data_IF_084142763811
#
_entry.id   IF_084142763811
#
_cell.length_a   1.000
_cell.length_b   1.000
_cell.length_c   1.000
_cell.angle_alpha   90.00
_cell.angle_beta   90.00
_cell.angle_gamma   90.00
#
_symmetry.space_group_name_H-M   'P 1'
#
loop_
_entity.id
_entity.type
_entity.pdbx_description
1 polymer ?
#
# COMPACT_ATOMS: atom_id res chain seq x y z
N UNK A 1 25.51 21.44 25.37
CA UNK A 1 25.18 22.00 24.15
C UNK A 1 24.79 21.45 22.63
N UNK A 2 25.43 19.42 23.26
CA UNK A 2 25.00 18.45 22.42
C UNK A 2 23.68 17.66 22.50
N UNK A 3 22.91 17.96 23.58
CA UNK A 3 21.76 17.26 24.00
C UNK A 3 20.90 18.28 23.33
N UNK A 4 20.64 19.32 23.24
CA UNK A 4 19.44 20.04 22.22
C UNK A 4 19.47 19.45 20.95
N UNK A 5 20.98 19.63 19.54
CA UNK A 5 21.12 18.91 18.92
C UNK A 5 20.68 17.57 19.06
N UNK A 6 20.62 16.94 19.13
CA UNK A 6 19.96 15.21 19.24
C UNK A 6 18.67 15.40 19.50
N UNK A 7 18.04 16.26 20.13
CA UNK A 7 16.40 16.35 20.52
C UNK A 7 16.00 16.85 18.84
N UNK A 8 16.86 18.54 18.91
CA UNK A 8 16.33 18.61 17.15
C UNK A 8 16.41 17.51 16.10
N UNK A 9 17.59 16.77 16.47
CA UNK A 9 17.60 15.95 15.26
C UNK A 9 16.31 14.93 15.06
N UNK A 10 16.18 14.17 16.39
CA UNK A 10 15.17 13.15 16.57
C UNK A 10 13.67 14.00 16.41
N UNK A 11 13.58 14.90 16.52
CA UNK A 11 12.14 15.66 15.98
C UNK A 11 12.53 15.82 14.16
N UNK A 12 13.37 16.22 14.38
CA UNK A 12 13.37 16.56 12.26
C UNK A 12 13.05 15.28 11.21
N UNK A 13 13.67 14.10 12.17
CA UNK A 13 13.40 12.42 11.45
C UNK A 13 11.81 12.31 11.96
N UNK A 14 11.44 12.44 12.71
CA UNK A 14 9.96 12.28 12.84
C UNK A 14 9.18 12.99 12.21
N UNK A 15 9.36 14.43 11.92
CA UNK A 15 8.51 14.86 10.82
C UNK A 15 8.98 14.78 9.39
N UNK A 16 10.14 14.78 9.23
CA UNK A 16 10.58 13.81 7.67
C UNK A 16 9.99 12.40 7.25
N UNK A 17 9.59 12.20 8.24
CA UNK A 17 8.98 10.45 7.91
C UNK A 17 7.70 10.67 8.22
N UNK A 18 7.13 11.97 8.78
CA UNK A 18 5.43 12.05 8.83
C UNK A 18 4.60 12.31 7.62
N UNK A 19 5.60 12.47 6.86
CA UNK A 19 4.78 13.24 5.19
C UNK A 19 4.13 12.62 4.52
N UNK A 20 2.78 12.68 3.98
CA UNK A 20 2.53 12.32 2.60
C UNK A 20 2.15 10.96 2.46
N UNK A 21 1.12 10.37 3.06
CA UNK A 21 -0.22 9.20 2.99
C UNK A 21 -1.51 9.64 2.81
N UNK A 22 -2.02 10.64 1.81
CA UNK A 22 -2.82 11.52 1.67
C UNK A 22 -4.09 10.43 1.48
N UNK A 23 -4.70 9.97 2.86
CA UNK A 23 -6.00 9.09 2.57
C UNK A 23 -7.44 9.98 2.04
N UNK A 24 -7.38 11.01 1.71
CA UNK A 24 -8.12 11.97 1.60
C UNK A 24 -9.73 11.51 0.34
N UNK A 25 -9.25 10.25 -0.69
CA UNK A 25 -9.74 10.07 -1.88
C UNK A 25 -10.93 8.80 -1.43
N UNK A 26 -10.40 7.87 -0.31
CA UNK A 26 -11.37 6.80 0.15
C UNK A 26 -12.79 7.76 0.89
N UNK A 27 -13.75 7.30 0.28
CA UNK A 27 -14.71 7.53 0.92
C UNK A 27 -15.93 6.65 1.75
N UNK A 28 -15.60 5.36 2.07
CA UNK A 28 -15.97 4.72 2.92
C UNK A 28 -15.16 4.32 3.89
N UNK A 29 -15.77 4.84 5.27
CA UNK A 29 -15.16 4.81 6.47
C UNK A 29 -14.64 3.18 7.08
N UNK A 30 -15.30 2.38 6.36
CA UNK A 30 -14.90 0.88 6.75
C UNK A 30 -13.13 0.66 5.96
N UNK A 31 -12.94 1.29 4.97
CA UNK A 31 -12.12 1.18 4.08
C UNK A 31 -10.82 1.98 4.75
N UNK A 32 -11.14 3.05 5.51
CA UNK A 32 -10.18 3.92 5.73
C UNK A 32 -9.71 3.25 7.04
N UNK A 33 -10.52 2.40 8.04
CA UNK A 33 -10.09 1.98 9.44
C UNK A 33 -9.31 0.72 8.88
N UNK A 34 -9.80 -0.18 7.62
CA UNK A 34 -8.40 -1.32 7.18
C UNK A 34 -7.28 -0.80 6.72
N UNK A 35 -7.02 0.71 6.37
CA UNK A 35 -5.75 1.26 5.51
C UNK A 35 -4.84 1.34 6.63
N UNK A 36 -5.57 2.06 7.72
CA UNK A 36 -4.88 2.10 8.70
C UNK A 36 -4.70 0.58 10.03
N UNK A 37 -5.53 0.26 9.83
CA UNK A 37 -5.12 -1.53 10.59
C UNK A 37 -3.55 -1.56 9.83
N UNK A 38 -4.00 -1.88 8.56
CA UNK A 38 -2.80 -2.64 7.60
C UNK A 38 -1.94 -2.15 7.48
N UNK A 39 -1.31 -0.61 7.73
CA UNK A 39 -0.38 0.28 7.96
C UNK A 39 0.14 -0.05 9.22
N UNK A 40 -0.47 -0.16 10.45
CA UNK A 40 0.11 -0.33 12.00
C UNK A 40 0.84 -1.37 11.72
N UNK A 41 -0.20 -2.74 11.22
CA UNK A 41 0.57 -4.05 11.04
C UNK A 41 1.85 -4.04 10.64
N UNK A 42 1.88 -3.27 9.06
CA UNK A 42 3.44 -3.11 8.10
C UNK A 42 4.20 -2.48 9.06
N UNK A 43 4.17 -1.36 9.92
CA UNK A 43 5.17 -0.37 10.01
C UNK A 43 5.56 -1.13 11.03
N UNK A 44 4.55 -1.85 12.34
CA UNK A 44 5.39 -2.57 13.49
C UNK A 44 6.58 -3.97 12.99
N UNK A 45 5.79 -4.68 11.60
CA UNK A 45 6.24 -5.94 11.15
C UNK A 45 7.92 -5.20 10.73
N UNK A 46 7.47 -4.37 9.85
CA UNK A 46 8.52 -3.86 9.11
C UNK A 46 10.01 -2.96 10.00
N UNK A 47 9.64 -2.43 11.48
CA UNK A 47 10.75 -1.93 12.16
C UNK A 47 11.39 -3.05 13.09
N UNK A 48 10.94 -3.72 13.29
CA UNK A 48 11.38 -5.06 14.08
C UNK A 48 12.16 -6.06 13.29
N UNK A 49 12.01 -6.20 11.55
CA UNK A 49 13.18 -6.93 10.63
C UNK A 49 13.86 -6.01 11.00
N UNK A 50 13.69 -4.99 10.35
CA UNK A 50 15.22 -4.05 10.23
C UNK A 50 16.22 -3.97 11.20
N UNK A 51 15.44 -4.11 12.87
CA UNK A 51 15.92 -4.24 13.92
C UNK A 51 16.85 -5.27 13.92
N UNK A 52 16.30 -6.55 14.07
CA UNK A 52 16.56 -8.28 13.70
C UNK A 52 18.04 -7.54 12.71
N UNK A 53 18.02 -7.28 11.87
CA UNK A 53 18.53 -7.49 10.92
C UNK A 53 19.90 -6.86 11.04
N UNK A 54 19.76 -5.61 11.80
CA UNK A 54 20.79 -4.73 12.19
C UNK A 54 21.73 -4.96 12.96
N UNK A 55 20.82 -5.86 14.19
CA UNK A 55 21.65 -6.45 15.52
C UNK A 55 21.89 -7.36 14.88
N UNK A 56 21.57 -8.48 13.94
CA UNK A 56 22.13 -9.96 13.46
C UNK A 56 23.84 -9.33 12.23
N UNK A 57 23.63 -8.28 11.45
CA UNK A 57 24.70 -7.65 10.91
C UNK A 57 25.85 -7.02 11.74
N UNK A 58 25.25 -6.64 13.31
CA UNK A 58 26.78 -5.94 14.25
C UNK A 58 27.27 -7.47 14.88
N UNK A 59 26.67 -8.56 15.13
CA UNK A 59 26.64 -9.78 15.26
C UNK A 59 27.61 -10.79 14.45
N UNK A 60 27.31 -10.26 13.49
CA UNK A 60 27.95 -11.05 12.31
C UNK A 60 29.08 -10.57 12.46
N UNK A 61 29.17 -9.68 11.95
CA UNK A 61 30.84 -8.21 11.99
C UNK A 61 31.44 -8.58 12.82
N UNK A 62 31.17 -8.59 14.48
CA UNK A 62 31.63 -9.00 15.35
C UNK A 62 32.24 -10.31 15.92
N UNK A 63 31.67 -11.39 15.13
CA UNK A 63 32.18 -12.75 15.10
C UNK A 63 32.31 -13.12 13.58
N UNK A 64 33.30 -12.57 12.87
CA UNK A 64 33.52 -12.86 11.14
C UNK A 64 32.71 -13.74 10.73
N UNK A 65 31.42 -13.85 10.73
CA UNK A 65 30.35 -14.78 10.15
C UNK A 65 30.12 -13.88 8.93
N UNK A 66 29.56 -14.52 7.77
CA UNK A 66 28.64 -13.89 6.64
C UNK A 66 27.04 -13.75 7.04
N UNK A 67 26.85 -12.70 6.69
CA UNK A 67 25.66 -12.16 7.02
C UNK A 67 24.97 -12.14 5.96
N UNK A 68 23.21 -13.09 6.08
CA UNK A 68 22.22 -13.37 5.27
C UNK A 68 21.29 -12.17 5.90
N UNK A 69 20.40 -11.40 5.24
CA UNK A 69 19.37 -10.68 5.31
C UNK A 69 17.84 -11.36 5.41
N UNK A 70 17.76 -11.58 6.86
CA UNK A 70 15.97 -12.45 7.13
C UNK A 70 15.01 -10.94 6.59
N UNK A 71 14.27 -11.92 5.47
CA UNK A 71 13.28 -11.23 4.99
C UNK A 71 11.96 -11.78 5.56
N UNK A 72 10.33 -11.52 6.35
CA UNK A 72 9.54 -12.02 6.36
C UNK A 72 9.00 -11.93 5.27
N UNK A 73 7.71 -13.04 4.87
CA UNK A 73 6.88 -13.25 4.31
C UNK A 73 5.95 -11.80 4.36
N UNK A 74 5.97 -11.22 3.17
CA UNK A 74 5.18 -9.97 2.64
C UNK A 74 3.90 -9.86 3.28
N UNK A 75 3.23 -9.32 3.94
CA UNK A 75 1.35 -9.57 4.69
C UNK A 75 1.13 -8.79 3.67
N UNK A 76 1.74 -7.41 3.39
CA UNK A 76 1.24 -6.71 2.39
C UNK A 76 1.53 -5.43 1.59
N UNK A 77 1.05 -5.92 0.20
CA UNK A 77 1.82 -4.65 -0.90
C UNK A 77 1.00 -3.44 -0.60
N UNK A 78 1.98 -2.27 -1.36
CA UNK A 78 1.44 -1.14 -1.82
C UNK A 78 1.50 -1.33 -2.83
N UNK A 79 0.30 -0.44 -3.79
CA UNK A 79 0.23 -0.75 -5.09
C UNK A 79 -0.64 1.12 -5.50
N UNK A 80 -0.35 1.24 -6.74
CA UNK A 80 -1.18 2.94 -6.84
C UNK A 80 -1.86 2.11 -8.04
N UNK A 81 -3.14 2.98 -8.03
CA UNK A 81 -4.33 3.02 -8.69
C UNK A 81 -4.04 4.57 -9.60
N UNK A 82 -3.94 4.84 -10.73
CA UNK A 82 -3.72 6.12 -11.33
C UNK A 82 -5.11 6.13 -12.41
N UNK A 83 -5.82 7.52 -12.29
CA UNK A 83 -6.84 7.51 -13.37
C UNK A 83 -6.42 8.20 -14.77
N UNK A 84 -5.59 7.54 -15.47
CA UNK A 84 -5.56 8.28 -17.36
C UNK A 84 -6.36 8.76 -17.78
N UNK A 85 -7.67 8.76 -17.67
CA UNK A 85 -8.84 9.45 -18.52
C UNK A 85 -8.63 11.01 -17.97
N UNK A 86 -9.96 11.72 -18.80
CA UNK A 86 -10.11 12.84 -18.37
C UNK A 86 -11.36 13.37 -17.52
N UNK A 87 -12.10 12.41 -16.96
CA UNK A 87 -13.12 12.31 -15.90
C UNK A 87 -12.00 12.02 -14.88
N UNK A 88 -13.20 12.27 -13.99
CA UNK A 88 -13.33 11.45 -12.42
C UNK A 88 -14.17 10.28 -12.66
N UNK A 89 -13.12 9.09 -12.44
CA UNK A 89 -13.39 7.51 -11.91
C UNK A 89 -13.85 7.35 -10.77
N UNK A 90 -15.05 6.54 -10.11
CA UNK A 90 -15.27 5.92 -9.10
C UNK A 90 -14.73 4.78 -9.24
N UNK A 91 -13.78 4.09 -7.96
CA UNK A 91 -13.05 2.77 -8.40
C UNK A 91 -13.40 2.07 -6.82
N UNK A 92 -13.88 0.71 -6.89
CA UNK A 92 -14.27 -0.05 -5.77
C UNK A 92 -13.07 -1.20 -6.29
N UNK A 93 -12.67 -1.63 -4.98
CA UNK A 93 -11.87 -3.30 -5.24
C UNK A 93 -12.32 -3.59 -4.32
N UNK A 94 -12.61 -5.18 -4.74
CA UNK A 94 -12.96 -6.37 -4.14
C UNK A 94 -12.16 -7.63 -4.25
N UNK A 95 -11.85 -8.33 -2.81
CA UNK A 95 -11.33 -9.41 -2.86
C UNK A 95 -11.89 -10.51 -2.08
N UNK A 96 -11.32 -11.73 -2.12
CA UNK A 96 -11.99 -13.26 -0.98
C UNK A 96 -11.21 -12.94 0.18
N UNK A 97 -9.68 -12.02 -0.18
CA UNK A 97 -9.34 -12.37 0.78
C UNK A 97 -9.93 -11.56 2.55
N UNK A 98 -10.08 -12.69 3.80
CA UNK A 98 -10.24 -12.10 4.38
C UNK A 98 -9.56 -11.23 5.33
N UNK A 99 -10.27 -10.07 5.86
CA UNK A 99 -9.23 -9.43 6.84
C UNK A 99 -9.47 -9.35 8.28
N UNK A 100 -9.17 -10.41 9.39
CA UNK A 100 -9.33 -10.60 10.45
C UNK A 100 -11.19 -11.95 10.64
N UNK A 101 -11.35 -11.68 11.12
CA UNK A 101 -12.65 -12.93 11.90
C UNK A 101 -14.21 -12.58 10.73
N UNK A 102 -13.97 -11.36 11.05
CA UNK A 102 -15.36 -11.08 10.17
C UNK A 102 -15.38 -10.03 8.63
N UNK A 103 -14.47 -9.75 8.42
CA UNK A 103 -15.09 -9.15 6.94
C UNK A 103 -13.75 -9.51 5.56
N UNK A 104 -13.92 -9.41 4.18
CA UNK A 104 -13.12 -9.38 3.21
C UNK A 104 -12.65 -8.09 3.14
N UNK A 105 -11.00 -7.74 2.23
CA UNK A 105 -10.21 -7.05 2.71
C UNK A 105 -10.43 -6.21 1.53
N UNK A 106 -11.67 -5.60 1.31
CA UNK A 106 -12.54 -4.71 0.10
C UNK A 106 -12.14 -3.03 1.13
N UNK A 107 -11.74 -2.35 -0.57
CA UNK A 107 -11.41 -0.98 -0.39
C UNK A 107 -12.64 -0.30 -1.71
N UNK A 108 -13.31 0.32 -0.99
CA UNK A 108 -14.71 0.68 -1.44
C UNK A 108 -14.63 2.41 -1.79
N UNK A 109 -15.53 3.15 -2.57
CA UNK A 109 -15.61 4.81 -2.54
C UNK A 109 -14.22 5.38 -2.85
N UNK A 110 -13.62 4.88 -3.91
CA UNK A 110 -12.49 5.56 -4.23
C UNK A 110 -13.06 6.82 -5.39
N UNK A 111 -12.89 7.78 -4.93
CA UNK A 111 -12.90 9.38 -6.11
C UNK A 111 -11.73 9.50 -6.41
N UNK A 112 -11.55 9.23 -7.81
CA UNK A 112 -10.09 9.86 -8.58
C UNK A 112 -10.16 10.84 -9.24
N UNK A 113 -10.05 11.56 -8.96
CA UNK A 113 -9.80 12.79 -10.04
C UNK A 113 -8.74 12.60 -11.14
N UNK A 114 -8.80 13.53 -12.46
CA UNK A 114 -8.14 12.98 -13.77
C UNK A 114 -7.29 13.15 -13.44
N UNK A 115 -6.09 11.99 -14.32
CA UNK A 115 -4.64 12.28 -13.48
C UNK A 115 -4.13 12.22 -12.09
N UNK A 116 -4.76 11.98 -11.70
CA UNK A 116 -4.90 11.52 -9.94
C UNK A 116 -4.08 9.84 -9.96
N UNK A 117 -3.28 9.85 -8.50
CA UNK A 117 -2.55 8.82 -8.30
C UNK A 117 -2.95 8.14 -6.98
N UNK A 118 -3.50 7.72 -6.73
CA UNK A 118 -3.60 6.98 -5.31
C UNK A 118 -2.80 5.61 -4.59
N UNK A 119 -2.60 5.65 -3.67
CA UNK A 119 -1.47 4.91 -3.45
C UNK A 119 -1.99 3.78 -2.26
N UNK A 120 -2.28 2.80 -2.34
CA UNK A 120 -3.60 1.51 -1.65
C UNK A 120 -2.55 0.32 -0.81
N UNK A 121 -2.83 0.02 0.58
CA UNK A 121 -1.87 -1.15 0.92
C UNK A 121 -3.30 -2.22 0.70
N UNK A 122 -2.82 -3.18 0.32
CA UNK A 122 -3.72 -4.41 -0.27
C UNK A 122 -2.83 -5.91 0.73
N UNK A 123 -3.48 -7.03 0.72
CA UNK A 123 -2.95 -7.79 0.67
C UNK A 123 -1.96 -8.56 -0.08
N UNK A 124 -0.93 -9.38 0.44
CA UNK A 124 -0.23 -10.38 -0.60
C UNK A 124 -0.03 -11.62 -0.04
N UNK A 125 0.22 -12.96 -0.90
CA UNK A 125 -0.88 -12.65 -2.36
C UNK A 125 -2.09 -12.62 -2.09
N UNK A 126 -3.13 -11.73 -2.97
CA UNK A 126 -4.63 -11.78 -3.28
C UNK A 126 -4.83 -10.95 -4.72
N UNK A 127 -5.55 -11.37 -5.07
CA UNK A 127 -6.68 -11.47 -6.37
C UNK A 127 -7.38 -9.93 -5.97
N UNK A 128 -7.89 -8.90 -6.75
CA UNK A 128 -8.97 -8.11 -6.34
C UNK A 128 -9.71 -7.84 -7.98
N UNK A 129 -10.92 -7.84 -7.48
CA UNK A 129 -11.86 -6.96 -9.18
C UNK A 129 -11.71 -5.98 -8.64
N UNK A 130 -11.28 -4.80 -9.52
CA UNK A 130 -11.53 -3.09 -9.63
C UNK A 130 -12.51 -3.36 -10.26
N UNK A 131 -13.71 -2.69 -10.22
CA UNK A 131 -14.71 -1.79 -10.69
C UNK A 131 -14.34 -0.77 -10.62
N UNK A 132 -14.47 0.06 -11.64
CA UNK A 132 -14.65 1.65 -11.95
C UNK A 132 -15.66 1.92 -13.30
N UNK A 133 -16.05 3.22 -13.01
CA UNK A 133 -16.52 3.88 -14.13
C UNK A 133 -15.99 5.26 -13.78
N UNK A 134 -16.40 6.33 -15.15
CA UNK A 134 -16.95 7.54 -15.18
C UNK A 134 -18.36 7.79 -14.87
N UNK A 135 -18.68 9.21 -14.40
CA UNK A 135 -19.63 9.54 -15.12
C UNK A 135 -20.93 9.37 -16.00
N UNK A 136 -19.64 9.25 -17.35
CA UNK A 136 -20.43 9.02 -18.45
C UNK A 136 -20.07 7.62 -18.79
N UNK A 137 -19.42 6.49 -18.33
CA UNK A 137 -19.10 5.17 -19.02
C UNK A 137 -20.03 3.89 -17.94
N UNK A 138 -20.23 2.91 -18.95
CA UNK A 138 -20.66 2.00 -18.10
C UNK A 138 -19.81 1.16 -17.04
N UNK A 139 -19.90 0.52 -16.26
CA UNK A 139 -19.16 -0.28 -15.16
C UNK A 139 -18.23 -0.95 -15.56
N UNK A 140 -17.15 -1.00 -15.58
CA UNK A 140 -16.06 -1.76 -16.22
C UNK A 140 -15.37 -2.83 -14.78
N UNK A 141 -14.79 -3.43 -15.28
CA UNK A 141 -13.96 -4.41 -14.50
C UNK A 141 -12.67 -4.91 -14.58
N UNK A 142 -11.66 -5.11 -14.21
CA UNK A 142 -10.54 -5.48 -14.13
C UNK A 142 -9.87 -6.28 -13.11
N UNK A 143 -9.73 -7.65 -13.63
CA UNK A 143 -8.36 -8.42 -12.25
C UNK A 143 -7.48 -7.91 -12.51
N UNK A 144 -6.98 -7.64 -10.94
CA UNK A 144 -5.07 -7.15 -10.59
C UNK A 144 -4.98 -8.89 -9.92
N UNK A 145 -3.82 -9.19 -9.82
CA UNK A 145 -3.37 -10.06 -8.49
C UNK A 145 -1.96 -9.22 -8.03
N UNK A 146 -2.01 -9.59 -7.29
CA UNK A 146 -0.81 -8.59 -5.91
C UNK A 146 0.10 -9.61 -5.88
N UNK A 147 0.55 -11.10 -6.24
CA UNK A 147 1.47 -11.62 -6.29
C UNK A 147 2.86 -10.96 -7.35
N UNK A 148 2.37 -10.85 -8.30
CA UNK A 148 2.70 -9.80 -9.81
C UNK A 148 4.04 -8.84 -9.43
N UNK A 149 4.63 -8.33 -10.16
CA UNK A 149 5.60 -7.34 -9.66
C UNK A 149 4.66 -6.11 -10.02
N UNK A 150 3.87 -6.41 -10.73
CA UNK A 150 2.53 -4.91 -10.82
C UNK A 150 2.61 -3.93 -9.23
N UNK A 151 2.99 -2.99 -9.88
CA UNK A 151 2.94 -1.88 -8.52
C UNK A 151 2.11 -0.50 -9.08
N UNK A 152 1.68 -0.67 -9.82
CA UNK A 152 0.81 0.70 -10.80
C UNK A 152 -0.07 -0.08 -11.51
N UNK A 153 -1.32 0.58 -11.42
CA UNK A 153 -2.54 -0.03 -12.55
C UNK A 153 -2.87 1.58 -12.54
N UNK A 154 -2.84 1.26 -13.83
CA UNK A 154 -3.50 2.93 -14.45
C UNK A 154 -5.17 2.10 -15.24
N UNK A 155 -5.81 3.30 -14.77
CA UNK A 155 -7.52 2.90 -15.16
C UNK A 155 -7.27 4.27 -16.61
N UNK A 156 -8.01 3.75 -17.58
CA UNK A 156 -8.86 4.48 -18.13
C UNK A 156 -10.12 3.97 -19.01
N UNK A 157 -11.37 4.52 -19.01
CA UNK A 157 -12.50 3.51 -19.83
C UNK A 157 -12.12 3.03 -21.19
N UNK A 158 -13.06 1.78 -21.63
CA UNK A 158 -12.90 1.14 -22.37
C UNK A 158 -11.53 -0.24 -22.00
N UNK A 159 -11.40 -0.57 -21.02
CA UNK A 159 -10.48 -1.59 -20.51
C UNK A 159 -10.93 -2.65 -20.32
N UNK A 160 -11.19 -3.57 -21.25
CA UNK A 160 -11.83 -4.59 -20.49
C UNK A 160 -10.97 -6.29 -19.83
N UNK A 161 -9.58 -6.30 -20.21
CA UNK A 161 -8.68 -7.30 -19.77
C UNK A 161 -6.99 -6.33 -20.08
N UNK A 162 -6.22 -6.44 -18.76
CA UNK A 162 -5.15 -6.33 -18.42
C UNK A 162 -4.41 -7.41 -18.87
N UNK A 163 -3.77 -7.71 -19.74
CA UNK A 163 -2.47 -9.08 -19.97
C UNK A 163 -1.41 -8.65 -19.06
N UNK A 164 -0.58 -9.50 -17.98
CA UNK A 164 0.40 -9.00 -17.34
C UNK A 164 1.52 -9.52 -18.52
N UNK A 165 2.09 -8.18 -18.68
CA UNK A 165 3.40 -8.20 -19.55
C UNK A 165 5.10 -8.57 -18.36
#
# INVERSE_FOLDING_TARGET
>A
MYRNKAIILVLTVILLCGSCTNTRYLTDPVSIKRQQDMKANRTGVNVGDVGINFASMILAAALDIQYEAYSRERTFKRISIVNQSTDSLTVNMVTDIVWKETGYCDIMGIVLPPGAKQKLLVPYPAAYNVYFKSPYSEEEKLEIRTDNNLRQINLKPGMTIVHPE
#
